data_IF_105019798912
#
_entry.id   IF_105019798912
#
_cell.length_a   1.000
_cell.length_b   1.000
_cell.length_c   1.000
_cell.angle_alpha   90.00
_cell.angle_beta   90.00
_cell.angle_gamma   90.00
#
_symmetry.space_group_name_H-M   'P 1'
#
loop_
_entity.id
_entity.type
_entity.pdbx_description
1 polymer ?
#
# COMPACT_ATOMS: atom_id res chain seq x y z
N UNK A 1 -7.08 -1.06 8.70
CA UNK A 1 -8.03 -2.19 8.66
C UNK A 1 -7.11 -3.19 9.00
N UNK A 2 -7.93 -4.02 9.21
CA UNK A 2 -7.72 -5.96 9.32
C UNK A 2 -7.91 -6.73 8.60
N UNK A 3 -7.24 -7.46 8.05
CA UNK A 3 -7.37 -8.46 6.91
C UNK A 3 -7.16 -9.64 7.20
N UNK A 4 -8.08 -10.43 7.30
CA UNK A 4 -7.65 -11.88 7.70
C UNK A 4 -7.66 -12.95 6.33
N UNK A 5 -6.16 -12.90 6.08
CA UNK A 5 -6.37 -14.09 4.75
C UNK A 5 -6.58 -15.46 4.67
N UNK A 6 -6.78 -16.26 6.09
CA UNK A 6 -7.57 -16.94 5.62
C UNK A 6 -8.83 -16.95 4.95
N UNK A 7 -9.75 -15.60 5.19
CA UNK A 7 -11.40 -15.83 5.11
C UNK A 7 -11.01 -14.98 4.11
N UNK A 8 -9.94 -14.33 3.29
CA UNK A 8 -10.03 -13.46 2.10
C UNK A 8 -9.87 -14.69 0.59
N UNK A 9 -10.95 -14.03 0.06
CA UNK A 9 -11.61 -14.47 -1.08
C UNK A 9 -11.44 -13.80 -2.47
N UNK A 10 -10.38 -12.37 -2.29
CA UNK A 10 -10.07 -11.55 -3.23
C UNK A 10 -11.00 -10.87 -4.16
N UNK A 11 -12.05 -10.69 -3.71
CA UNK A 11 -13.27 -10.15 -4.16
C UNK A 11 -13.39 -8.14 -4.26
N UNK A 12 -11.75 -8.06 -4.08
CA UNK A 12 -11.92 -6.50 -4.27
C UNK A 12 -13.04 -5.72 -4.05
N UNK A 13 -14.02 -5.83 -3.34
CA UNK A 13 -14.81 -4.82 -2.36
C UNK A 13 -14.12 -4.11 -1.47
N UNK A 14 -12.68 -4.37 -1.06
CA UNK A 14 -12.49 -3.58 -0.03
C UNK A 14 -11.42 -2.01 -0.86
N UNK A 15 -10.86 -2.50 -2.13
CA UNK A 15 -9.87 -1.51 -3.04
C UNK A 15 -11.12 -0.68 -3.53
N UNK A 16 -12.37 -1.15 -3.60
CA UNK A 16 -13.77 -0.33 -4.03
C UNK A 16 -14.59 0.44 -3.10
N UNK A 17 -14.45 0.01 -1.94
CA UNK A 17 -14.71 0.70 -1.10
C UNK A 17 -13.90 2.25 -0.60
N UNK A 18 -12.55 1.82 -0.62
CA UNK A 18 -11.59 2.66 -0.52
C UNK A 18 -11.21 3.71 -0.97
N UNK A 19 -11.56 3.27 -2.55
CA UNK A 19 -11.39 4.38 -3.84
C UNK A 19 -12.93 5.20 -4.09
N UNK A 20 -13.83 4.94 -3.87
CA UNK A 20 -15.49 5.23 -3.39
C UNK A 20 -15.50 6.66 -2.32
N UNK A 21 -14.41 6.00 -1.08
CA UNK A 21 -14.53 6.88 0.47
C UNK A 21 -13.53 7.95 -0.07
N UNK A 22 -12.34 7.75 -0.61
CA UNK A 22 -11.65 9.14 -1.10
C UNK A 22 -11.45 9.25 -2.48
N UNK A 23 -12.12 9.12 -3.03
CA UNK A 23 -12.59 9.73 -4.08
C UNK A 23 -11.46 9.36 -5.28
N UNK A 24 -10.62 7.95 -5.23
CA UNK A 24 -9.82 7.99 -5.97
C UNK A 24 -9.83 7.23 -7.26
N UNK A 25 -9.19 8.04 -8.30
CA UNK A 25 -8.88 7.37 -9.42
C UNK A 25 -8.92 5.83 -9.52
N UNK A 26 -9.72 4.90 -10.52
CA UNK A 26 -9.44 3.77 -10.96
C UNK A 26 -8.01 3.15 -10.75
N UNK A 27 -7.38 3.88 -11.39
CA UNK A 27 -6.05 3.59 -12.06
C UNK A 27 -5.16 3.77 -10.58
N UNK A 28 -5.91 4.39 -9.56
CA UNK A 28 -5.10 4.72 -8.42
C UNK A 28 -5.34 4.39 -7.14
N UNK A 29 -5.48 3.21 -7.11
CA UNK A 29 -5.95 2.39 -5.57
C UNK A 29 -4.72 2.87 -4.38
N UNK A 30 -4.91 2.97 -3.91
CA UNK A 30 -4.39 2.74 -2.28
C UNK A 30 -4.25 0.95 -2.20
N UNK A 31 -5.12 0.58 -2.02
CA UNK A 31 -5.25 -0.62 -1.67
C UNK A 31 -5.11 -1.86 -3.20
N UNK A 32 -3.89 -2.65 -3.02
CA UNK A 32 -3.60 -2.86 -4.53
C UNK A 32 -3.70 -4.91 -3.63
N UNK A 33 -3.45 -5.73 -4.60
CA UNK A 33 -3.61 -6.80 -4.19
C UNK A 33 -2.20 -7.60 -4.77
N UNK A 34 -2.12 -8.14 -3.96
CA UNK A 34 -0.47 -9.43 -4.57
C UNK A 34 -1.13 -10.59 -4.91
N UNK A 35 -1.18 -11.23 -5.86
CA UNK A 35 -0.95 -12.99 -5.70
C UNK A 35 0.07 -13.91 -5.44
N UNK A 36 0.06 -14.44 -4.55
CA UNK A 36 0.75 -15.58 -4.06
C UNK A 36 0.66 -17.26 -4.10
N UNK A 37 1.50 -17.54 -5.42
CA UNK A 37 1.07 -19.11 -5.51
C UNK A 37 1.87 -19.69 -4.81
N UNK A 38 0.92 -20.89 -3.47
CA UNK A 38 1.94 -21.55 -3.16
C UNK A 38 1.64 -23.02 -3.29
N UNK A 39 2.54 -24.15 -3.09
CA UNK A 39 2.73 -25.45 -3.42
C UNK A 39 3.14 -26.17 -4.49
N UNK A 40 2.79 -27.33 -5.01
CA UNK A 40 3.25 -27.54 -6.39
C UNK A 40 2.24 -28.19 -7.13
N UNK A 41 1.95 -28.63 -8.43
CA UNK A 41 0.91 -29.01 -9.19
C UNK A 41 1.19 -30.57 -8.72
N UNK A 42 -0.35 -30.94 -8.16
CA UNK A 42 -1.15 -30.49 -8.58
C UNK A 42 -2.04 -29.76 -7.47
N UNK A 43 -1.91 -29.91 -6.14
CA UNK A 43 -2.18 -29.16 -4.85
C UNK A 43 -1.44 -27.83 -4.87
N UNK A 44 -1.31 -27.09 -5.84
CA UNK A 44 -1.14 -25.85 -5.86
C UNK A 44 -2.35 -24.73 -5.49
N UNK A 45 -2.18 -23.55 -4.56
CA UNK A 45 -2.81 -22.75 -4.31
C UNK A 45 -2.59 -21.24 -4.02
N UNK A 46 -3.68 -20.61 -4.96
CA UNK A 46 -3.48 -19.20 -4.73
C UNK A 46 -3.89 -18.36 -3.96
N UNK A 47 -3.02 -17.75 -2.96
CA UNK A 47 -3.60 -16.82 -2.05
C UNK A 47 -3.40 -15.57 -2.46
N UNK A 48 -4.05 -14.46 -2.19
CA UNK A 48 -4.38 -13.26 -2.44
C UNK A 48 -4.09 -11.85 -1.31
N UNK A 49 -3.42 -11.36 -1.64
CA UNK A 49 -2.98 -10.84 -0.25
C UNK A 49 -3.20 -8.99 -0.56
N UNK A 50 -4.50 -8.60 0.44
CA UNK A 50 -4.41 -7.06 0.36
C UNK A 50 -3.22 -6.47 0.43
N UNK A 51 -2.69 -5.05 0.12
CA UNK A 51 -1.73 -4.38 0.37
C UNK A 51 -1.96 -3.10 -0.13
N UNK A 52 -1.55 -2.11 1.64
CA UNK A 52 -2.09 -0.65 1.32
C UNK A 52 -0.56 -0.40 2.51
N UNK A 53 0.04 1.07 2.53
CA UNK A 53 0.48 1.69 3.54
C UNK A 53 0.70 1.46 4.64
N UNK A 54 1.06 0.65 5.46
CA UNK A 54 1.45 0.53 6.73
C UNK A 54 1.79 1.30 7.52
N UNK A 55 1.87 2.77 7.31
CA UNK A 55 2.25 3.74 8.14
C UNK A 55 3.30 3.68 9.26
N UNK A 56 4.69 3.27 8.81
CA UNK A 56 5.45 2.35 9.80
C UNK A 56 6.28 3.48 10.31
N UNK A 57 6.28 3.46 11.84
CA UNK A 57 6.91 4.34 12.91
C UNK A 57 8.22 4.90 12.32
N UNK A 58 8.93 3.97 11.80
CA UNK A 58 10.21 4.22 11.17
C UNK A 58 10.30 4.07 9.75
N UNK A 59 9.75 4.93 9.09
CA UNK A 59 9.15 5.35 7.95
C UNK A 59 10.26 5.18 6.87
N UNK A 60 10.54 4.04 6.08
CA UNK A 60 11.94 4.66 5.33
C UNK A 60 11.73 5.16 4.20
N UNK A 61 10.63 5.34 3.80
CA UNK A 61 10.49 6.49 2.90
C UNK A 61 10.48 7.88 2.70
N UNK A 62 10.69 8.13 4.24
CA UNK A 62 10.26 9.62 4.78
C UNK A 62 12.07 9.71 4.77
N UNK A 63 12.82 8.47 5.32
CA UNK A 63 14.73 8.72 5.47
C UNK A 63 15.14 9.11 4.02
N UNK A 64 14.26 8.25 3.15
CA UNK A 64 14.98 8.43 1.42
C UNK A 64 14.12 10.05 0.50
N UNK A 65 13.68 10.49 1.49
CA UNK A 65 12.82 11.36 0.62
C UNK A 65 14.15 13.01 0.94
N UNK A 66 14.46 13.67 -0.45
CA UNK A 66 15.59 14.12 -0.69
C UNK A 66 14.77 15.74 -0.10
N UNK A 67 13.25 16.26 -0.37
CA UNK A 67 13.19 16.99 -0.40
C UNK A 67 11.97 17.31 1.00
N UNK A 68 12.49 16.39 1.88
CA UNK A 68 11.42 15.72 3.13
C UNK A 68 9.82 16.56 2.59
N UNK A 69 9.29 15.83 1.83
CA UNK A 69 8.16 15.97 1.07
C UNK A 69 7.41 14.87 2.09
N UNK A 70 7.62 14.05 2.64
CA UNK A 70 7.41 12.76 3.38
C UNK A 70 7.17 13.01 4.85
N UNK A 71 6.28 13.15 5.43
CA UNK A 71 6.46 13.10 6.66
C UNK A 71 5.64 12.04 7.21
N UNK A 72 5.75 12.21 8.67
CA UNK A 72 4.92 11.61 10.08
C UNK A 72 4.47 12.75 10.78
N UNK A 73 2.48 12.96 10.41
CA UNK A 73 2.28 13.74 11.13
C UNK A 73 1.93 13.39 13.05
N UNK A 74 1.46 14.19 13.53
CA UNK A 74 0.94 13.74 14.95
C UNK A 74 0.15 12.54 15.61
N UNK A 75 -0.72 11.94 14.48
CA UNK A 75 -1.43 10.93 14.49
C UNK A 75 -0.95 9.68 14.22
N UNK A 76 0.95 9.83 14.08
CA UNK A 76 1.40 8.43 13.04
C UNK A 76 0.97 8.25 12.05
N UNK A 77 0.25 8.88 11.04
CA UNK A 77 0.35 8.79 9.72
C UNK A 77 1.15 9.44 9.17
N UNK A 78 1.84 8.67 8.04
CA UNK A 78 2.86 9.26 6.99
C UNK A 78 2.03 10.16 5.49
N UNK A 79 2.34 11.12 5.29
CA UNK A 79 1.89 12.13 4.35
C UNK A 79 2.96 12.41 3.30
N UNK A 80 2.50 13.06 2.15
CA UNK A 80 3.27 13.74 1.16
C UNK A 80 2.28 15.18 1.12
N UNK A 81 3.79 16.10 1.60
CA UNK A 81 3.14 17.40 0.88
C UNK A 81 3.68 17.14 -0.40
N UNK A 82 2.75 17.74 -1.47
CA UNK A 82 2.64 17.52 -2.81
C UNK A 82 3.06 19.12 -2.99
N UNK A 83 3.70 20.41 -2.54
CA UNK A 83 4.01 21.15 -2.55
C UNK A 83 5.55 21.17 -2.52
N UNK A 84 5.95 20.18 -1.98
CA UNK A 84 7.64 20.11 -1.95
C UNK A 84 7.80 19.03 -2.54
N UNK A 85 7.10 17.85 -2.98
CA UNK A 85 7.50 16.65 -3.65
C UNK A 85 7.98 17.16 -5.32
N UNK A 86 8.72 16.55 -5.68
CA UNK A 86 9.59 16.64 -7.65
C UNK A 86 9.01 15.53 -7.95
N UNK A 87 8.62 14.28 -7.40
CA UNK A 87 8.13 12.93 -7.87
C UNK A 87 9.31 11.73 -8.69
N UNK A 88 10.10 11.98 -7.56
CA UNK A 88 11.57 10.69 -7.91
C UNK A 88 11.23 9.84 -7.60
N UNK A 89 10.45 9.35 -6.82
CA UNK A 89 9.51 8.47 -6.73
C UNK A 89 10.52 7.69 -5.66
N UNK A 90 11.61 7.80 -5.20
CA UNK A 90 12.07 7.23 -4.41
C UNK A 90 11.76 6.53 -2.41
N UNK A 91 10.76 7.16 -2.38
CA UNK A 91 9.87 6.42 -1.63
C UNK A 91 9.39 5.49 -1.71
N UNK A 92 8.40 4.94 -3.12
CA UNK A 92 8.36 4.09 -3.99
C UNK A 92 9.29 3.21 -3.97
N UNK A 93 10.21 3.18 -4.10
CA UNK A 93 11.58 2.13 -4.28
C UNK A 93 11.91 1.69 -2.80
N UNK A 94 11.74 2.75 -1.84
CA UNK A 94 12.24 2.30 -0.55
C UNK A 94 11.31 1.47 0.41
N UNK A 95 10.08 1.00 -0.20
CA UNK A 95 8.89 0.99 0.53
C UNK A 95 8.72 -0.72 0.35
N UNK A 96 8.78 -1.65 1.56
CA UNK A 96 8.56 -2.42 1.66
C UNK A 96 7.82 -3.50 1.36
N UNK A 97 6.57 -2.47 1.06
CA UNK A 97 5.41 -2.89 1.31
C UNK A 97 4.65 -3.13 -0.50
N UNK A 98 5.11 -2.38 -1.11
CA UNK A 98 5.36 -1.19 -2.48
C UNK A 98 4.00 -0.38 -2.22
N UNK A 99 3.81 0.28 -1.46
CA UNK A 99 2.54 1.31 -1.30
C UNK A 99 2.52 2.21 -2.00
#
# INVERSE_FOLDING_TARGET
>A
MVIDTTKCIGCGACRLACQNQNDLLSSMPFVKFSEVETGVYPTASLQVVPSQCMHCEDAPCQAVCPTGATYTNEDGIVCIDHGRCIGCKYCMAACPYQA
#
